data_IF_644966508974
#
_entry.id   IF_644966508974
#
_cell.length_a   1.000
_cell.length_b   1.000
_cell.length_c   1.000
_cell.angle_alpha   90.00
_cell.angle_beta   90.00
_cell.angle_gamma   90.00
#
_symmetry.space_group_name_H-M   'P 1'
#
loop_
_entity.id
_entity.type
_entity.pdbx_description
1 polymer ?
#
# COMPACT_ATOMS: atom_id res chain seq x y z
N UNK A 1 -45.28 34.72 -24.14
CA UNK A 1 -43.65 34.44 -23.50
C UNK A 1 -43.67 33.57 -21.95
N UNK A 2 -43.71 32.45 -22.91
CA UNK A 2 -43.24 31.45 -21.76
C UNK A 2 -42.16 30.24 -22.27
N UNK A 3 -41.38 30.36 -23.67
CA UNK A 3 -40.15 29.64 -24.23
C UNK A 3 -38.87 30.03 -24.06
N UNK A 4 -38.52 31.17 -23.41
CA UNK A 4 -37.24 31.79 -23.22
C UNK A 4 -37.18 31.19 -21.53
N UNK A 5 -38.06 30.79 -20.76
CA UNK A 5 -37.10 30.17 -19.56
C UNK A 5 -37.15 28.59 -19.35
N UNK A 6 -37.59 28.20 -20.57
CA UNK A 6 -37.40 26.97 -20.50
C UNK A 6 -35.93 26.16 -21.40
N UNK A 7 -35.85 27.21 -22.27
CA UNK A 7 -34.75 27.44 -22.77
C UNK A 7 -33.35 27.30 -22.35
N UNK A 8 -33.60 28.26 -21.04
CA UNK A 8 -32.03 28.85 -20.40
C UNK A 8 -31.88 27.70 -19.13
N UNK A 9 -33.00 27.30 -18.89
CA UNK A 9 -33.13 25.88 -17.88
C UNK A 9 -32.68 24.58 -18.39
N UNK A 10 -32.68 25.03 -20.04
CA UNK A 10 -32.57 23.07 -20.57
C UNK A 10 -30.49 23.50 -20.41
N UNK A 11 -30.13 24.82 -20.90
CA UNK A 11 -28.69 25.27 -20.83
C UNK A 11 -27.80 24.99 -19.67
N UNK A 12 -28.56 25.60 -18.61
CA UNK A 12 -28.22 25.31 -17.42
C UNK A 12 -27.69 23.64 -16.77
N UNK A 13 -28.97 23.14 -17.01
CA UNK A 13 -28.74 21.61 -16.79
C UNK A 13 -27.68 20.90 -17.78
N UNK A 14 -27.29 21.41 -18.77
CA UNK A 14 -26.71 20.70 -20.01
C UNK A 14 -25.29 21.27 -19.11
N UNK A 15 -24.78 22.30 -18.63
CA UNK A 15 -23.81 22.87 -18.43
C UNK A 15 -23.26 22.38 -17.01
N UNK A 16 -24.24 22.08 -16.50
CA UNK A 16 -24.35 21.02 -15.00
C UNK A 16 -23.82 19.79 -15.30
N UNK A 17 -23.86 19.25 -16.50
CA UNK A 17 -23.80 17.81 -16.87
C UNK A 17 -22.59 17.74 -17.33
N UNK A 18 -21.80 19.03 -18.15
CA UNK A 18 -20.49 18.70 -18.79
C UNK A 18 -19.83 19.43 -17.65
N UNK A 19 -20.38 20.08 -16.39
CA UNK A 19 -18.84 20.46 -15.50
C UNK A 19 -18.61 18.84 -14.45
N UNK A 20 -19.97 17.98 -14.11
CA UNK A 20 -19.97 16.95 -13.60
C UNK A 20 -18.85 15.52 -14.33
N UNK A 21 -19.39 15.62 -15.68
CA UNK A 21 -18.56 14.79 -16.08
C UNK A 21 -16.89 15.22 -16.73
N UNK A 22 -17.41 16.63 -16.58
CA UNK A 22 -15.40 16.74 -16.35
C UNK A 22 -15.07 16.70 -15.08
N UNK A 23 -15.74 16.75 -13.72
CA UNK A 23 -15.08 16.69 -12.52
C UNK A 23 -14.82 15.23 -12.41
N UNK A 24 -16.06 14.39 -12.65
CA UNK A 24 -15.25 12.63 -12.72
C UNK A 24 -14.73 12.26 -13.70
N UNK A 25 -14.33 12.39 -14.72
CA UNK A 25 -12.94 12.48 -15.62
C UNK A 25 -11.92 12.93 -15.01
N UNK A 26 -11.51 14.41 -14.27
CA UNK A 26 -10.66 14.92 -13.65
C UNK A 26 -10.28 13.81 -12.40
N UNK A 27 -11.52 13.39 -11.66
CA UNK A 27 -11.11 12.52 -10.64
C UNK A 27 -10.89 10.90 -11.14
N UNK A 28 -11.30 10.67 -11.92
CA UNK A 28 -10.69 9.38 -12.65
C UNK A 28 -9.28 9.04 -13.20
N UNK A 29 -8.57 10.03 -14.36
CA UNK A 29 -7.72 10.61 -14.47
C UNK A 29 -6.62 10.90 -13.69
N UNK A 30 -6.78 11.65 -12.81
CA UNK A 30 -6.13 12.68 -11.20
C UNK A 30 -5.73 11.39 -10.70
N UNK A 31 -6.20 9.81 -10.34
CA UNK A 31 -5.71 8.81 -9.75
C UNK A 31 -4.99 7.90 -10.49
N UNK A 32 -4.34 8.21 -11.56
CA UNK A 32 -3.38 7.39 -12.57
C UNK A 32 -1.86 7.87 -12.27
N UNK A 33 -1.76 8.65 -10.76
CA UNK A 33 -0.37 8.66 -10.60
C UNK A 33 0.56 7.93 -9.88
N UNK A 34 0.83 6.49 -10.47
CA UNK A 34 1.68 5.12 -9.33
C UNK A 34 2.78 5.52 -8.44
N UNK A 35 2.54 6.10 -7.34
CA UNK A 35 3.42 7.03 -7.15
C UNK A 35 4.52 5.67 -6.12
N UNK A 36 5.47 4.85 -7.29
CA UNK A 36 6.03 3.27 -6.11
C UNK A 36 6.95 3.68 -6.76
N UNK A 37 8.13 4.46 -8.24
CA UNK A 37 9.45 4.34 -8.00
C UNK A 37 9.78 5.39 -7.82
N UNK A 38 9.43 6.75 -7.93
CA UNK A 38 10.11 7.71 -7.40
C UNK A 38 10.11 7.89 -5.93
N UNK A 39 9.05 7.54 -5.34
CA UNK A 39 9.25 7.61 -3.86
C UNK A 39 10.35 6.46 -3.07
N UNK A 40 10.65 5.28 -3.52
CA UNK A 40 10.94 4.45 -3.23
C UNK A 40 12.63 4.81 -3.12
N UNK A 41 12.74 5.02 -4.88
CA UNK A 41 14.77 5.66 -5.01
C UNK A 41 14.80 6.92 -4.05
N UNK A 42 13.75 7.77 -3.50
CA UNK A 42 14.28 9.12 -2.58
C UNK A 42 13.98 8.23 -1.42
N UNK A 43 13.41 7.27 -0.90
CA UNK A 43 13.50 6.85 0.34
C UNK A 43 14.43 6.57 0.75
N UNK A 44 15.34 5.38 -0.14
CA UNK A 44 16.55 4.13 -0.56
C UNK A 44 18.07 5.27 -0.22
N UNK A 45 17.92 6.89 -1.14
CA UNK A 45 18.91 7.64 -1.22
C UNK A 45 19.08 8.35 0.01
N UNK A 46 18.20 8.36 0.56
CA UNK A 46 17.91 9.37 2.13
C UNK A 46 18.27 8.76 3.31
N UNK A 47 17.75 7.09 3.56
CA UNK A 47 18.84 6.14 4.03
C UNK A 47 19.96 6.08 3.97
N UNK A 48 20.41 5.98 2.89
CA UNK A 48 22.02 5.91 2.33
C UNK A 48 22.70 6.88 2.64
N UNK A 49 22.07 8.26 3.02
CA UNK A 49 22.70 9.70 3.32
C UNK A 49 22.79 9.69 4.63
N UNK A 50 22.01 9.13 5.60
CA UNK A 50 21.60 9.00 7.39
C UNK A 50 22.92 8.27 7.47
N UNK A 51 22.34 7.26 7.20
CA UNK A 51 23.64 5.74 7.56
C UNK A 51 24.78 5.74 7.07
N UNK A 52 25.28 7.09 6.14
CA UNK A 52 26.43 6.99 5.39
C UNK A 52 27.01 5.57 4.78
N UNK A 53 26.20 5.06 4.08
CA UNK A 53 25.99 3.68 3.66
C UNK A 53 27.66 3.97 2.35
N UNK A 54 28.21 2.72 2.77
CA UNK A 54 29.79 2.84 1.40
C UNK A 54 29.13 2.29 0.47
N UNK A 55 29.70 1.72 -0.45
CA UNK A 55 29.15 1.13 -2.10
C UNK A 55 29.09 -0.45 -1.87
N UNK A 56 30.13 -0.76 -0.60
CA UNK A 56 29.71 -2.67 -0.25
C UNK A 56 28.13 -2.36 0.07
N UNK A 57 27.98 -1.41 1.04
CA UNK A 57 27.08 -1.62 2.06
C UNK A 57 25.78 -1.49 1.02
N UNK A 58 25.52 -0.81 -0.16
CA UNK A 58 24.72 -0.49 -0.84
C UNK A 58 24.04 -1.70 -1.62
N UNK A 59 25.55 -2.27 -2.06
CA UNK A 59 25.15 -3.58 -2.90
C UNK A 59 24.47 -3.97 -2.56
N UNK A 60 25.12 -4.29 -0.83
CA UNK A 60 24.61 -5.40 -0.19
C UNK A 60 22.77 -5.41 0.39
N UNK A 61 22.90 -4.22 0.39
CA UNK A 61 21.32 -4.14 1.01
C UNK A 61 20.26 -3.81 0.02
N UNK A 62 20.79 -3.74 -1.33
CA UNK A 62 20.06 -3.69 -2.73
C UNK A 62 19.97 -5.26 -2.79
N UNK A 63 20.88 -6.04 -2.54
CA UNK A 63 20.92 -7.83 -2.60
C UNK A 63 19.88 -8.48 -1.30
N UNK A 64 20.00 -7.93 -0.53
CA UNK A 64 19.01 -8.23 0.29
C UNK A 64 17.47 -7.91 0.59
N UNK A 65 17.30 -6.80 0.02
CA UNK A 65 15.84 -5.99 -0.74
C UNK A 65 15.31 -7.19 -1.72
N UNK A 66 16.07 -7.41 -2.90
CA UNK A 66 15.84 -8.27 -4.29
C UNK A 66 15.58 -9.61 -3.44
N UNK A 67 16.19 -10.34 -2.80
CA UNK A 67 16.06 -11.67 -2.47
C UNK A 67 14.44 -11.55 -1.38
N UNK A 68 14.03 -10.55 -0.49
CA UNK A 68 13.11 -9.87 0.44
C UNK A 68 11.92 -9.86 -0.80
N UNK A 69 11.56 -9.03 -1.37
CA UNK A 69 10.63 -8.83 -2.71
C UNK A 69 10.53 -9.84 -3.43
N UNK A 70 11.17 -10.89 -3.27
CA UNK A 70 11.28 -12.17 -4.68
C UNK A 70 10.63 -13.33 -3.71
N UNK A 71 10.90 -12.86 -2.22
CA UNK A 71 10.29 -13.98 -1.62
C UNK A 71 8.58 -13.31 -0.93
N UNK A 72 8.36 -12.38 -0.96
CA UNK A 72 7.35 -11.51 -0.14
C UNK A 72 5.93 -11.39 -1.09
N UNK A 73 6.69 -10.49 -2.10
CA UNK A 73 5.20 -10.59 -3.22
C UNK A 73 4.37 -11.93 -4.05
N UNK A 74 5.36 -13.13 -4.04
CA UNK A 74 4.14 -13.92 -4.32
C UNK A 74 2.99 -14.37 -2.94
N UNK A 75 3.62 -14.44 -1.96
CA UNK A 75 3.11 -14.40 -0.74
C UNK A 75 2.13 -13.27 -0.39
N UNK A 76 2.14 -11.94 -0.48
CA UNK A 76 0.82 -11.51 -0.66
C UNK A 76 -0.07 -11.41 -1.78
N UNK A 77 0.36 -11.93 -2.96
CA UNK A 77 -0.19 -12.54 -3.59
C UNK A 77 -1.25 -13.66 -3.75
N UNK A 78 -0.50 -14.58 -3.07
CA UNK A 78 -1.65 -15.75 -2.34
C UNK A 78 -2.71 -15.20 -1.47
N UNK A 79 -2.41 -14.11 -0.48
CA UNK A 79 -3.11 -13.81 0.60
C UNK A 79 -4.40 -12.88 0.04
N UNK A 80 -4.08 -12.18 -1.04
CA UNK A 80 -5.06 -11.62 -1.99
C UNK A 80 -5.94 -12.59 -2.61
N UNK A 81 -5.54 -13.64 -3.30
CA UNK A 81 -6.30 -14.65 -4.01
C UNK A 81 -7.05 -15.43 -2.71
N UNK A 82 -6.36 -15.72 -1.93
CA UNK A 82 -7.34 -16.13 -0.75
C UNK A 82 -8.71 -15.83 -0.02
N UNK A 83 -8.16 -14.10 0.03
CA UNK A 83 -9.57 -13.00 0.41
C UNK A 83 -10.13 -13.15 -0.82
N UNK A 84 -10.11 -13.24 -2.07
CA UNK A 84 -11.03 -13.07 -3.03
C UNK A 84 -12.03 -14.34 -3.10
N UNK A 85 -11.49 -15.40 -2.63
CA UNK A 85 -12.44 -16.59 -2.24
C UNK A 85 -13.36 -16.67 -1.22
N UNK A 86 -12.70 -16.12 -0.36
CA UNK A 86 -13.38 -16.05 0.77
C UNK A 86 -14.35 -14.64 0.77
N UNK A 87 -14.48 -14.05 -0.27
CA UNK A 87 -15.31 -12.72 -0.19
C UNK A 87 -16.58 -13.50 -1.60
N UNK A 88 -16.03 -14.39 -1.95
CA UNK A 88 -16.77 -14.78 -2.95
C UNK A 88 -18.06 -15.66 -2.65
N UNK A 89 -17.44 -16.00 -1.22
CA UNK A 89 -18.96 -16.38 -0.17
C UNK A 89 -19.93 -16.09 -0.37
N UNK A 90 -19.95 -14.56 -0.33
CA UNK A 90 -20.92 -14.02 0.12
C UNK A 90 -21.93 -13.70 -1.07
N UNK A 91 -21.78 -14.76 -2.53
CA UNK A 91 -22.81 -14.90 -3.48
C UNK A 91 -23.68 -16.20 -3.33
N UNK A 92 -22.82 -16.98 -1.70
CA UNK A 92 -23.70 -18.32 -1.50
C UNK A 92 -24.97 -18.53 -1.16
N UNK A 93 -26.34 -18.69 -1.20
CA UNK A 93 -27.45 -19.10 -0.30
C UNK A 93 -27.29 -19.19 0.75
N UNK A 94 -26.02 -19.95 1.13
CA UNK A 94 -25.97 -20.25 2.25
C UNK A 94 -24.71 -20.50 3.09
N UNK A 95 -23.93 -20.00 4.09
CA UNK A 95 -22.91 -19.55 4.52
C UNK A 95 -22.38 -20.28 4.89
N UNK A 96 -21.22 -21.18 4.56
CA UNK A 96 -20.35 -22.23 4.67
C UNK A 96 -19.37 -22.03 5.47
N UNK A 97 -20.05 -21.81 7.04
CA UNK A 97 -19.11 -21.88 8.07
C UNK A 97 -17.47 -22.30 8.23
N UNK A 98 -17.15 -23.18 8.00
CA UNK A 98 -16.28 -24.28 7.61
C UNK A 98 -14.96 -23.27 6.35
N UNK A 99 -16.04 -23.10 5.43
CA UNK A 99 -14.89 -22.91 4.24
C UNK A 99 -14.51 -20.74 4.87
N UNK A 100 -15.49 -20.38 5.44
CA UNK A 100 -15.13 -18.97 6.27
C UNK A 100 -13.83 -19.16 6.95
N UNK A 101 -13.89 -20.27 8.01
CA UNK A 101 -12.88 -20.53 8.88
C UNK A 101 -11.60 -20.96 8.04
N UNK A 102 -11.24 -22.09 7.00
CA UNK A 102 -10.36 -22.61 6.68
C UNK A 102 -9.17 -21.17 5.58
N UNK A 103 -10.67 -20.99 4.67
CA UNK A 103 -10.07 -19.49 4.11
C UNK A 103 -9.22 -18.24 5.28
N UNK A 104 -9.76 -17.83 6.49
CA UNK A 104 -9.35 -16.62 7.45
C UNK A 104 -8.19 -17.52 8.11
N UNK A 105 -7.98 -19.12 8.23
CA UNK A 105 -6.98 -19.31 9.07
C UNK A 105 -5.95 -19.26 8.12
N UNK A 106 -5.85 -19.87 6.45
CA UNK A 106 -4.97 -19.74 5.32
C UNK A 106 -4.31 -18.05 5.76
N UNK A 107 -4.79 -17.32 5.54
CA UNK A 107 -4.98 -15.86 5.72
C UNK A 107 -3.71 -15.30 6.49
N UNK A 108 -4.17 -15.62 8.17
CA UNK A 108 -3.47 -15.59 8.98
C UNK A 108 -2.09 -16.30 9.23
N UNK A 109 -2.10 -17.45 8.86
CA UNK A 109 -1.14 -18.02 8.55
C UNK A 109 0.02 -17.80 7.73
N UNK A 110 -0.44 -17.27 6.16
CA UNK A 110 0.78 -16.94 5.62
C UNK A 110 1.36 -15.25 5.10
N UNK A 111 0.04 -14.29 6.73
CA UNK A 111 0.33 -13.01 7.30
C UNK A 111 1.57 -13.34 7.84
N UNK A 112 1.11 -14.22 8.88
CA UNK A 112 2.50 -14.67 10.10
C UNK A 112 3.90 -14.83 9.47
N UNK A 113 4.11 -15.71 8.11
CA UNK A 113 5.17 -16.16 7.41
C UNK A 113 5.70 -14.97 6.68
N UNK A 114 4.48 -14.13 6.31
CA UNK A 114 5.16 -12.57 5.87
C UNK A 114 5.89 -11.29 6.93
N UNK A 115 5.25 -11.47 8.03
CA UNK A 115 5.89 -11.25 9.47
C UNK A 115 7.13 -11.63 9.63
N UNK A 116 7.67 -12.91 9.53
CA UNK A 116 8.97 -13.53 10.03
C UNK A 116 9.49 -13.11 9.08
N UNK A 117 9.68 -13.24 7.21
CA UNK A 117 10.49 -12.75 6.29
C UNK A 117 10.82 -11.21 6.40
N UNK A 118 9.81 -10.11 6.68
CA UNK A 118 10.11 -8.99 6.99
C UNK A 118 11.18 -8.51 8.16
N UNK A 119 10.70 -9.17 9.52
CA UNK A 119 11.72 -9.20 10.78
C UNK A 119 13.29 -9.63 10.53
N UNK A 120 12.68 -11.02 9.97
CA UNK A 120 14.13 -11.51 9.16
C UNK A 120 15.07 -10.42 8.08
N UNK A 121 14.67 -9.83 7.28
CA UNK A 121 15.09 -8.81 6.52
C UNK A 121 15.43 -7.54 6.67
N UNK A 122 15.37 -7.23 8.16
CA UNK A 122 15.33 -6.27 9.01
C UNK A 122 16.53 -6.53 9.91
N UNK A 123 16.58 -7.50 10.00
CA UNK A 123 17.69 -7.77 11.35
C UNK A 123 18.70 -8.47 10.35
N UNK A 124 18.98 -8.82 8.90
CA UNK A 124 19.86 -8.80 8.16
C UNK A 124 20.52 -7.52 7.71
N UNK A 125 19.86 -6.23 7.16
CA UNK A 125 20.06 -5.29 7.30
C UNK A 125 20.61 -4.91 8.41
N UNK A 126 20.10 -4.65 9.55
CA UNK A 126 20.61 -4.37 10.83
C UNK A 126 22.17 -5.15 10.67
N UNK A 127 22.74 -5.84 10.91
CA UNK A 127 24.16 -6.52 10.75
C UNK A 127 24.68 -5.80 10.04
N UNK A 128 24.92 -5.19 9.13
CA UNK A 128 25.17 -4.15 8.17
C UNK A 128 25.61 -2.83 9.13
N UNK A 129 25.64 -2.59 10.04
CA UNK A 129 25.63 -1.35 11.07
C UNK A 129 26.34 -1.81 12.06
N UNK A 130 27.07 -0.62 12.71
CA UNK A 130 27.73 -0.10 13.70
C UNK A 130 28.04 1.04 14.86
N UNK A 131 27.55 1.14 15.34
CA UNK A 131 28.36 2.52 16.43
C UNK A 131 26.35 3.17 16.35
N UNK A 132 26.89 4.43 15.46
CA UNK A 132 25.85 5.36 15.65
C UNK A 132 24.95 5.28 14.35
N UNK A 133 25.51 4.45 13.53
CA UNK A 133 24.71 4.03 12.10
C UNK A 133 23.46 3.02 12.96
N UNK A 134 23.92 2.23 13.59
CA UNK A 134 23.74 1.14 14.05
C UNK A 134 22.12 1.93 15.00
N UNK A 135 22.41 2.46 15.41
CA UNK A 135 21.21 3.48 16.57
C UNK A 135 20.05 4.41 15.51
N UNK A 136 21.06 5.13 14.87
CA UNK A 136 20.02 5.77 13.51
C UNK A 136 19.10 4.77 12.67
N UNK A 137 19.64 3.47 12.47
CA UNK A 137 19.20 2.35 11.37
C UNK A 137 18.07 2.14 12.79
N UNK A 138 17.92 1.57 13.78
CA UNK A 138 16.37 0.94 14.73
C UNK A 138 15.75 2.27 14.96
N UNK A 139 16.11 3.47 14.90
CA UNK A 139 15.26 3.99 15.11
C UNK A 139 14.37 4.84 13.56
N UNK A 140 15.04 4.78 12.18
CA UNK A 140 14.69 4.17 11.34
C UNK A 140 13.73 3.62 10.82
N UNK A 141 13.41 2.43 11.20
CA UNK A 141 12.78 0.95 11.47
C UNK A 141 11.78 1.60 11.99
N UNK A 142 11.86 2.07 13.66
CA UNK A 142 10.49 2.03 14.31
C UNK A 142 9.99 3.13 13.53
N UNK A 143 10.42 4.41 13.18
CA UNK A 143 10.00 5.64 12.56
C UNK A 143 8.88 4.97 11.41
N UNK A 144 9.07 3.96 10.76
CA UNK A 144 8.68 3.35 9.74
C UNK A 144 7.31 2.69 9.80
N UNK A 145 7.58 2.03 11.23
CA UNK A 145 6.49 0.93 11.84
C UNK A 145 5.59 1.85 12.61
N UNK A 146 5.55 2.72 12.71
CA UNK A 146 4.70 3.81 13.64
C UNK A 146 4.12 4.74 12.36
N UNK A 147 4.41 5.10 11.35
CA UNK A 147 3.56 5.75 10.11
C UNK A 147 2.52 4.86 9.37
N UNK A 148 2.62 3.70 9.43
CA UNK A 148 1.63 2.37 9.41
C UNK A 148 0.47 2.71 10.07
N UNK A 149 0.73 2.79 11.62
CA UNK A 149 -0.43 3.39 12.31
C UNK A 149 -1.07 4.86 12.34
N UNK A 150 -0.41 5.73 12.02
CA UNK A 150 -1.28 6.87 11.99
C UNK A 150 -2.04 6.81 10.46
N UNK A 151 -1.80 6.65 9.45
CA UNK A 151 -2.28 6.60 7.94
C UNK A 151 -3.78 5.24 8.16
N UNK A 152 -3.82 5.21 9.09
CA UNK A 152 -5.19 3.89 9.61
C UNK A 152 -5.89 4.39 10.60
N UNK A 153 -5.35 5.56 11.43
CA UNK A 153 -6.06 6.29 12.25
C UNK A 153 -7.01 7.54 11.77
N UNK A 154 -6.20 8.61 10.55
CA UNK A 154 -6.20 9.42 10.10
C UNK A 154 -7.76 9.30 9.20
N UNK A 155 -7.62 7.72 8.43
CA UNK A 155 -9.15 7.69 7.98
C UNK A 155 -10.75 6.89 8.59
N UNK A 156 -10.38 6.98 10.26
CA UNK A 156 -11.26 6.20 10.90
C UNK A 156 -12.09 8.15 11.68
N UNK A 157 -11.45 9.49 11.65
CA UNK A 157 -12.35 10.53 11.62
C UNK A 157 -12.61 11.24 11.05
N UNK A 158 -12.56 10.54 9.31
CA UNK A 158 -13.09 11.74 8.19
C UNK A 158 -14.27 11.17 7.84
N UNK A 159 -14.90 9.85 8.38
CA UNK A 159 -16.26 9.51 8.64
C UNK A 159 -17.36 10.30 9.82
#
# INVERSE_FOLDING_TARGET
MKNSSNKFLVIAVILLLIVNIALVAFMVMGKSKKPQAKDGKAAFEKMVNELAMNEAQKKEFDSLREAHFATIRPLFDSIRATRQSLYALIKEETLNDSLVSAYSASITEKQSRADKITINHFRNVRKMFTGDALTKYDEMVQKMMQRGKKDSTDKKEKK
#
